data_IF_561364425009
#
_entry.id   IF_561364425009
#
_cell.length_a   1.000
_cell.length_b   1.000
_cell.length_c   1.000
_cell.angle_alpha   90.00
_cell.angle_beta   90.00
_cell.angle_gamma   90.00
#
_symmetry.space_group_name_H-M   'P 1'
#
loop_
_entity.id
_entity.type
_entity.pdbx_description
1 polymer ?
#
# COMPACT_ATOMS: atom_id res chain seq x y z
N UNK A 1 8.48 -13.09 8.22
CA UNK A 1 8.13 -12.25 7.35
C UNK A 1 8.40 -13.05 5.90
N UNK A 2 9.52 -12.69 5.55
CA UNK A 2 10.55 -13.26 4.47
C UNK A 2 10.06 -14.21 3.33
N UNK A 3 10.81 -15.21 4.64
CA UNK A 3 10.81 -16.98 4.82
C UNK A 3 9.30 -17.25 4.56
N UNK A 4 8.61 -16.61 5.21
CA UNK A 4 7.33 -17.29 4.86
C UNK A 4 6.70 -16.75 3.77
N UNK A 5 6.70 -15.48 3.28
CA UNK A 5 6.57 -15.48 1.44
C UNK A 5 7.20 -16.37 0.65
N UNK A 6 8.50 -16.12 0.97
CA UNK A 6 8.77 -17.31 0.03
C UNK A 6 8.83 -19.00 0.49
N UNK A 7 7.91 -19.53 1.25
CA UNK A 7 7.30 -20.76 1.21
C UNK A 7 6.40 -20.64 0.20
N UNK A 8 5.47 -19.50 0.11
CA UNK A 8 4.33 -19.53 -1.07
C UNK A 8 4.46 -19.23 -2.58
N UNK A 9 6.10 -19.33 -2.70
CA UNK A 9 6.67 -19.21 -3.95
C UNK A 9 6.54 -17.84 -4.72
N UNK A 10 6.52 -16.60 -3.71
CA UNK A 10 6.79 -15.37 -3.90
C UNK A 10 8.20 -14.65 -4.02
N UNK A 11 8.86 -14.92 -5.48
CA UNK A 11 10.00 -14.79 -5.49
C UNK A 11 10.52 -13.68 -5.14
N UNK A 12 11.54 -13.22 -4.63
CA UNK A 12 12.39 -11.82 -4.33
C UNK A 12 11.77 -10.63 -5.25
N UNK A 13 11.79 -10.63 -6.55
CA UNK A 13 11.98 -9.53 -7.01
C UNK A 13 10.65 -8.97 -7.38
N UNK A 14 9.55 -10.00 -6.35
CA UNK A 14 8.35 -9.46 -6.56
C UNK A 14 7.74 -8.70 -5.15
N UNK A 15 8.77 -8.44 -4.17
CA UNK A 15 8.96 -7.97 -2.82
C UNK A 15 9.31 -6.71 -2.91
N UNK A 16 8.68 -5.62 -2.34
CA UNK A 16 9.06 -4.20 -1.76
C UNK A 16 8.91 -4.23 -0.49
N UNK A 17 9.92 -3.74 0.39
CA UNK A 17 10.37 -3.78 1.17
C UNK A 17 10.27 -2.27 1.80
N UNK A 18 9.48 -2.07 2.55
CA UNK A 18 9.43 -0.64 2.93
C UNK A 18 9.98 0.03 4.47
N UNK A 19 10.96 -0.07 4.47
CA UNK A 19 11.44 0.28 6.35
C UNK A 19 10.76 1.91 6.61
N UNK A 20 9.59 1.56 7.51
CA UNK A 20 9.04 2.83 8.63
C UNK A 20 10.12 3.45 9.43
N UNK A 21 9.93 4.71 9.59
CA UNK A 21 10.87 5.83 9.97
C UNK A 21 10.77 4.71 11.72
N UNK A 22 12.19 4.99 11.90
CA UNK A 22 12.14 3.85 13.02
C UNK A 22 11.36 5.55 14.75
N UNK A 23 11.11 4.52 15.42
CA UNK A 23 10.62 4.93 16.49
C UNK A 23 10.96 5.34 17.71
N UNK A 24 12.42 5.51 17.51
CA UNK A 24 13.65 5.69 18.73
C UNK A 24 14.52 6.97 18.28
N UNK A 25 13.89 7.92 19.60
CA UNK A 25 13.93 8.90 19.51
C UNK A 25 15.19 10.30 19.29
N UNK A 26 16.42 9.50 20.01
CA UNK A 26 17.44 10.53 20.30
C UNK A 26 18.52 10.67 18.96
N UNK A 27 18.49 10.12 17.99
CA UNK A 27 18.69 10.57 16.79
C UNK A 27 17.86 11.15 15.73
N UNK A 28 16.61 11.15 16.29
CA UNK A 28 15.54 11.77 15.67
C UNK A 28 15.47 13.67 16.68
N UNK A 29 15.78 13.12 17.74
CA UNK A 29 16.00 14.79 18.44
C UNK A 29 16.27 16.01 18.38
N UNK A 30 17.33 15.65 17.52
CA UNK A 30 18.81 16.23 16.80
C UNK A 30 17.96 17.32 15.49
N UNK A 31 16.74 16.83 15.08
CA UNK A 31 16.47 17.43 13.89
C UNK A 31 15.27 16.96 14.06
N UNK A 32 14.86 18.30 14.97
CA UNK A 32 13.29 19.14 15.10
C UNK A 32 12.26 18.94 13.74
N UNK A 33 12.29 17.94 12.53
CA UNK A 33 11.31 17.76 11.32
C UNK A 33 10.15 16.75 11.80
N UNK A 34 10.00 16.36 13.36
CA UNK A 34 9.29 15.28 13.93
C UNK A 34 7.78 15.80 13.71
N UNK A 35 7.68 17.02 14.16
CA UNK A 35 5.99 17.29 14.50
C UNK A 35 5.27 17.72 13.25
N UNK A 36 6.14 18.22 12.06
CA UNK A 36 5.61 18.24 10.68
C UNK A 36 5.21 17.39 10.12
N UNK A 37 6.18 15.88 10.29
CA UNK A 37 5.74 14.48 9.19
C UNK A 37 4.54 13.75 10.15
N UNK A 38 4.76 13.94 11.12
CA UNK A 38 4.08 12.91 11.85
C UNK A 38 2.93 13.38 12.96
N UNK A 39 1.65 12.66 12.75
CA UNK A 39 0.64 13.51 13.37
C UNK A 39 0.27 13.56 14.96
N UNK A 40 0.75 12.35 15.11
CA UNK A 40 1.06 11.76 16.83
C UNK A 40 1.93 11.15 17.39
N UNK A 41 3.09 11.65 16.54
CA UNK A 41 4.31 11.04 16.79
C UNK A 41 5.02 9.71 16.14
N UNK A 42 4.04 9.09 15.84
CA UNK A 42 3.41 7.36 15.00
C UNK A 42 3.21 7.58 13.78
N UNK A 43 1.85 8.09 13.48
CA UNK A 43 1.62 8.12 12.10
C UNK A 43 1.93 9.94 11.11
N UNK A 44 1.70 9.23 10.23
CA UNK A 44 2.23 10.10 9.12
C UNK A 44 1.24 11.20 9.23
N UNK A 45 1.34 13.00 9.29
CA UNK A 45 0.63 13.46 8.69
C UNK A 45 0.38 13.83 7.19
N UNK A 46 0.00 14.71 6.63
CA UNK A 46 -0.60 15.20 5.73
C UNK A 46 0.60 15.29 4.96
N UNK A 47 1.98 16.16 5.44
CA UNK A 47 3.13 16.33 5.02
C UNK A 47 4.29 15.23 5.21
N UNK A 48 4.21 14.29 5.81
CA UNK A 48 4.36 13.17 5.89
C UNK A 48 4.44 12.38 4.72
N UNK A 49 2.71 12.24 4.24
CA UNK A 49 2.15 11.42 3.31
C UNK A 49 2.70 12.00 2.09
N UNK A 50 2.63 13.07 1.82
CA UNK A 50 3.14 13.80 0.73
C UNK A 50 5.03 13.78 0.42
N UNK A 51 5.75 13.82 1.39
CA UNK A 51 6.54 13.55 1.62
C UNK A 51 7.11 12.05 1.05
N UNK A 52 6.81 11.36 1.49
CA UNK A 52 6.82 9.80 1.15
C UNK A 52 6.06 9.66 0.15
N UNK A 53 5.46 10.16 -0.24
CA UNK A 53 4.78 9.97 -1.84
C UNK A 53 6.07 10.66 -2.58
N UNK A 54 6.61 11.59 -2.57
CA UNK A 54 7.54 12.41 -3.54
C UNK A 54 8.43 11.60 -3.87
N UNK A 55 8.72 10.92 -2.78
CA UNK A 55 9.94 9.58 -3.02
C UNK A 55 9.63 8.20 -3.44
N UNK A 56 9.12 7.60 -2.97
CA UNK A 56 8.57 6.52 -3.20
C UNK A 56 7.84 6.31 -4.47
N UNK A 57 6.87 7.38 -4.85
CA UNK A 57 6.37 7.16 -6.22
C UNK A 57 6.75 7.14 -7.37
N UNK A 58 8.07 7.74 -7.84
CA UNK A 58 9.37 7.79 -8.78
C UNK A 58 10.06 6.14 -9.30
N UNK A 59 10.20 5.44 -7.88
CA UNK A 59 10.52 4.27 -7.87
C UNK A 59 9.36 3.03 -8.00
N UNK A 60 8.39 3.18 -7.62
CA UNK A 60 7.15 2.46 -8.10
C UNK A 60 6.84 2.29 -9.78
N UNK A 61 6.73 4.04 -10.06
CA UNK A 61 6.50 4.08 -11.31
C UNK A 61 7.46 3.88 -12.02
N UNK A 62 8.61 3.53 -12.22
CA UNK A 62 9.99 3.31 -12.70
C UNK A 62 9.69 1.47 -12.46
N UNK A 63 8.94 0.71 -11.58
CA UNK A 63 9.54 -0.85 -11.53
C UNK A 63 8.50 -1.19 -12.06
N UNK A 64 7.09 -0.71 -11.90
CA UNK A 64 5.68 -1.15 -11.59
C UNK A 64 4.95 -0.65 -12.90
N UNK A 65 5.01 0.29 -12.98
CA UNK A 65 4.10 1.03 -14.39
C UNK A 65 3.84 0.61 -15.91
N UNK A 66 4.60 -0.29 -15.44
CA UNK A 66 4.35 -1.13 -16.94
C UNK A 66 3.49 -2.72 -16.73
N UNK A 67 3.18 -2.66 -15.70
CA UNK A 67 2.75 -3.94 -15.08
C UNK A 67 1.19 -3.43 -15.11
N UNK A 68 0.09 -4.94 -15.90
CA UNK A 68 -0.68 -4.53 -15.93
C UNK A 68 -1.53 -4.59 -14.24
N UNK A 69 -2.58 -3.39 -13.87
CA UNK A 69 -3.03 -3.22 -12.84
C UNK A 69 -4.40 -4.59 -12.43
N UNK A 70 -3.81 -5.93 -11.72
CA UNK A 70 -4.54 -7.12 -11.27
C UNK A 70 -6.19 -7.21 -10.71
N UNK A 71 -6.11 -5.52 -10.43
CA UNK A 71 -7.55 -4.85 -9.65
C UNK A 71 -7.44 -3.62 -9.81
N UNK A 72 -8.81 -3.26 -9.71
CA UNK A 72 -9.27 -1.75 -10.03
C UNK A 72 -8.48 -0.83 -9.31
N UNK A 73 -8.52 0.42 -10.07
CA UNK A 73 -7.96 1.23 -8.75
C UNK A 73 -9.09 1.64 -7.42
N UNK A 74 -7.94 1.85 -7.07
CA UNK A 74 -8.66 1.85 -5.57
C UNK A 74 -9.89 2.63 -5.08
N UNK A 75 -9.89 3.73 -5.74
CA UNK A 75 -10.94 5.13 -5.72
C UNK A 75 -12.70 4.99 -6.65
N UNK A 76 -11.79 3.38 -7.45
CA UNK A 76 -13.15 3.29 -8.37
C UNK A 76 -14.06 2.05 -7.28
N UNK A 77 -13.40 1.34 -6.28
CA UNK A 77 -13.98 0.44 -5.80
C UNK A 77 -15.13 0.94 -4.37
N UNK A 78 -16.35 0.54 -4.80
CA UNK A 78 -17.40 0.83 -3.61
C UNK A 78 -16.61 0.57 -2.31
N UNK A 79 -16.17 1.21 -0.98
CA UNK A 79 -16.43 1.19 0.54
C UNK A 79 -17.36 0.00 1.01
N UNK A 80 -18.46 0.48 0.94
CA UNK A 80 -19.70 -0.29 1.02
C UNK A 80 -20.25 -1.39 0.59
N UNK A 81 -19.53 -1.73 -0.67
CA UNK A 81 -20.05 -2.98 -1.18
C UNK A 81 -18.87 -3.18 -2.52
N UNK A 82 -17.73 -3.66 -2.06
CA UNK A 82 -16.60 -3.89 -2.58
C UNK A 82 -16.34 -5.14 -3.91
N UNK A 83 -17.29 -5.91 -3.43
CA UNK A 83 -17.28 -7.10 -3.55
C UNK A 83 -17.43 -7.03 -5.78
N UNK A 84 -18.16 -5.96 -6.39
CA UNK A 84 -18.79 -5.88 -7.64
C UNK A 84 -17.71 -5.23 -8.05
N UNK A 85 -17.38 -3.83 -7.65
CA UNK A 85 -15.76 -3.40 -8.45
C UNK A 85 -14.87 -4.06 -8.43
N UNK A 86 -14.84 -5.06 -7.19
CA UNK A 86 -13.33 -6.14 -7.42
C UNK A 86 -13.56 -6.90 -8.34
N UNK A 87 -14.68 -7.77 -8.37
CA UNK A 87 -14.89 -8.79 -8.95
C UNK A 87 -16.16 -8.69 -10.24
N UNK A 88 -16.18 -7.89 -10.99
CA UNK A 88 -17.22 -7.65 -11.67
C UNK A 88 -17.95 -8.64 -12.77
N UNK A 89 -17.40 -9.96 -12.82
CA UNK A 89 -16.91 -11.33 -13.36
C UNK A 89 -18.02 -12.41 -12.67
N UNK A 90 -17.79 -11.97 -11.29
CA UNK A 90 -18.71 -12.86 -10.26
C UNK A 90 -19.90 -12.66 -10.30
N UNK A 91 -21.06 -12.68 -10.97
CA UNK A 91 -22.16 -12.76 -10.54
C UNK A 91 -22.79 -13.78 -10.60
N UNK A 92 -23.32 -14.01 -8.92
CA UNK A 92 -23.68 -15.29 -8.85
C UNK A 92 -24.72 -16.17 -9.94
N UNK A 93 -24.32 -16.88 -10.66
CA UNK A 93 -25.83 -17.54 -11.10
C UNK A 93 -26.68 -17.45 -10.07
N UNK A 94 -28.01 -16.84 -9.84
CA UNK A 94 -28.87 -17.39 -8.92
C UNK A 94 -29.85 -18.78 -9.77
N UNK A 95 -29.59 -19.65 -9.33
CA UNK A 95 -30.44 -20.77 -9.37
C UNK A 95 -31.75 -20.63 -9.78
N UNK A 96 -32.36 -20.86 -10.92
CA UNK A 96 -33.55 -20.47 -11.07
C UNK A 96 -34.32 -21.96 -10.24
N UNK A 97 -34.63 -22.13 -9.33
CA UNK A 97 -35.42 -23.11 -8.38
C UNK A 97 -36.82 -23.20 -9.87
N UNK A 98 -36.57 -24.22 -10.45
CA UNK A 98 -37.89 -24.58 -11.33
C UNK A 98 -39.14 -25.68 -10.25
#
# INVERSE_FOLDING_TARGET
MIRYLQSLDITPDRLILIAPPPIYEPSWERQCFTKVYLSDGLHLSDKGNEFLESKLWPILEQKLGALPFLLPYWMDVDNKNPEPSLFPNCTEKKEEKS
#
